data_IF_471170667049
#
_entry.id   IF_471170667049
#
_cell.length_a   1.000
_cell.length_b   1.000
_cell.length_c   1.000
_cell.angle_alpha   90.00
_cell.angle_beta   90.00
_cell.angle_gamma   90.00
#
_symmetry.space_group_name_H-M   'P 1'
#
loop_
_entity.id
_entity.type
_entity.pdbx_description
1 polymer ?
#
# COMPACT_ATOMS: atom_id res chain seq x y z
N UNK A 1 -11.74 -5.25 10.31
CA UNK A 1 -12.51 -5.79 11.08
C UNK A 1 -13.83 -5.84 9.57
N UNK A 2 -14.69 -6.99 9.67
CA UNK A 2 -15.66 -6.71 8.15
C UNK A 2 -17.05 -6.98 9.15
N UNK A 3 -17.12 -6.95 10.25
CA UNK A 3 -17.87 -8.07 11.07
C UNK A 3 -19.42 -6.65 10.84
N UNK A 4 -19.44 -5.41 10.76
CA UNK A 4 -20.43 -4.38 10.46
C UNK A 4 -20.96 -4.55 8.94
N UNK A 5 -19.83 -4.94 8.00
CA UNK A 5 -20.39 -4.97 7.06
C UNK A 5 -21.17 -6.78 6.61
N UNK A 6 -21.43 -7.73 7.18
CA UNK A 6 -21.77 -9.12 7.48
C UNK A 6 -23.51 -8.68 8.46
N UNK A 7 -23.28 -7.37 9.54
CA UNK A 7 -24.55 -7.17 10.01
C UNK A 7 -25.41 -6.68 8.91
N UNK A 8 -25.04 -6.32 8.10
CA UNK A 8 -26.23 -5.32 6.61
C UNK A 8 -25.49 -3.86 6.98
N UNK A 9 -24.61 -3.58 7.77
CA UNK A 9 -23.74 -2.14 7.48
C UNK A 9 -23.42 -1.96 6.15
N UNK A 10 -23.20 -0.80 5.78
CA UNK A 10 -22.39 -0.38 4.74
C UNK A 10 -21.04 0.55 5.06
N UNK A 11 -20.19 0.44 3.88
CA UNK A 11 -18.97 1.81 4.42
C UNK A 11 -17.78 0.57 4.22
N UNK A 12 -16.63 1.53 3.41
CA UNK A 12 -15.23 0.93 2.85
C UNK A 12 -14.71 0.83 4.26
N UNK A 13 -14.14 -0.49 3.97
CA UNK A 13 -13.34 -1.40 4.89
C UNK A 13 -11.86 -0.62 4.90
N UNK A 14 -11.40 -0.65 3.53
CA UNK A 14 -9.63 -0.02 3.36
C UNK A 14 -10.20 0.56 1.55
N UNK A 15 -9.41 1.96 1.43
CA UNK A 15 -9.12 2.15 0.56
C UNK A 15 -8.57 1.18 -0.88
N UNK A 16 -7.93 0.43 -0.66
CA UNK A 16 -6.69 -0.19 -1.33
C UNK A 16 -7.11 -1.89 -0.99
N UNK A 17 -7.18 -2.91 -2.20
CA UNK A 17 -6.33 -4.07 -2.36
C UNK A 17 -5.21 -4.46 -2.40
N UNK A 18 -4.42 -5.13 -2.24
CA UNK A 18 -3.15 -5.54 -2.94
C UNK A 18 -2.76 -7.15 -2.95
N UNK A 19 -2.14 -7.25 -3.98
CA UNK A 19 -1.74 -8.66 -4.26
C UNK A 19 -0.54 -8.81 -4.87
N UNK A 20 -0.13 -9.61 -4.05
CA UNK A 20 1.95 -9.86 -3.95
C UNK A 20 2.04 -11.28 -4.73
N UNK A 21 3.08 -11.00 -5.82
CA UNK A 21 4.12 -11.99 -6.29
C UNK A 21 5.54 -11.69 -6.11
N UNK A 22 5.80 -13.11 -6.28
CA UNK A 22 8.05 -12.30 -5.61
C UNK A 22 8.46 -10.90 -6.79
N UNK A 23 7.59 -11.52 -8.14
CA UNK A 23 8.06 -10.46 -8.87
C UNK A 23 7.41 -9.38 -9.34
N UNK A 24 6.14 -8.79 -8.91
CA UNK A 24 5.18 -8.29 -8.71
C UNK A 24 4.48 -8.09 -8.02
N UNK A 25 3.51 -6.85 -8.20
CA UNK A 25 2.33 -6.39 -7.00
C UNK A 25 1.33 -5.68 -7.38
N UNK A 26 0.13 -6.48 -7.71
CA UNK A 26 -1.02 -5.45 -7.90
C UNK A 26 -1.39 -4.87 -6.75
N UNK A 27 -2.35 -3.68 -7.11
CA UNK A 27 -3.20 -2.55 -6.49
C UNK A 27 -4.38 -2.75 -6.99
N UNK A 28 -5.53 -3.07 -6.06
CA UNK A 28 -6.94 -2.02 -6.99
C UNK A 28 -7.39 -1.36 -5.88
N UNK A 29 -7.79 -0.58 -6.63
CA UNK A 29 -8.79 1.25 -6.00
C UNK A 29 -9.73 1.40 -6.85
N UNK A 30 -10.99 2.01 -6.35
CA UNK A 30 -11.60 2.51 -7.20
C UNK A 30 -12.56 1.81 -8.18
N UNK A 31 -12.46 2.26 -9.52
CA UNK A 31 -12.54 1.17 -10.67
C UNK A 31 -11.05 0.60 -11.24
N UNK A 32 -10.11 0.93 -10.83
CA UNK A 32 -8.54 0.88 -11.51
C UNK A 32 -7.73 -0.76 -10.61
N UNK A 33 -7.09 -1.17 -11.49
CA UNK A 33 -6.08 -2.20 -11.37
C UNK A 33 -4.95 -1.87 -11.62
N UNK A 34 -4.09 -2.04 -11.24
CA UNK A 34 -2.78 -1.34 -11.35
C UNK A 34 -1.69 -2.97 -11.23
N UNK A 35 -1.09 -3.21 -11.87
CA UNK A 35 0.38 -4.17 -11.48
C UNK A 35 1.73 -3.77 -12.19
N UNK A 36 2.47 -3.14 -11.18
CA UNK A 36 4.01 -2.86 -11.18
C UNK A 36 4.66 -4.45 -11.48
N UNK A 37 5.86 -4.04 -12.25
CA UNK A 37 7.15 -4.61 -12.40
C UNK A 37 8.24 -4.02 -12.19
N UNK A 38 9.19 -5.06 -11.77
CA UNK A 38 10.66 -4.31 -11.62
C UNK A 38 10.95 -4.00 -13.07
N UNK A 39 12.26 -2.84 -13.32
CA UNK A 39 12.12 -2.48 -15.04
C UNK A 39 12.68 -3.46 -15.40
N UNK A 40 13.96 -3.96 -14.19
CA UNK A 40 15.15 -5.02 -14.96
C UNK A 40 14.42 -6.00 -15.91
N UNK A 41 13.17 -6.31 -15.36
CA UNK A 41 11.95 -7.79 -15.85
C UNK A 41 12.05 -7.36 -17.39
N UNK A 42 11.96 -6.62 -18.19
CA UNK A 42 11.72 -5.92 -19.31
C UNK A 42 12.60 -5.08 -20.48
N UNK A 43 13.92 -4.70 -19.45
CA UNK A 43 14.24 -3.42 -19.96
C UNK A 43 15.01 -4.09 -21.58
N UNK A 44 14.68 -4.81 -22.45
CA UNK A 44 15.21 -5.09 -23.62
C UNK A 44 13.96 -4.39 -24.23
N UNK A 45 12.57 -4.88 -23.91
CA UNK A 45 11.37 -3.98 -24.83
C UNK A 45 10.94 -3.03 -24.54
N UNK A 46 11.64 -3.19 -22.50
CA UNK A 46 10.53 -1.72 -22.49
C UNK A 46 12.10 -0.76 -21.29
N UNK A 47 13.10 -0.54 -21.74
CA UNK A 47 13.37 0.37 -20.86
C UNK A 47 13.42 1.33 -20.02
N UNK A 48 12.21 1.97 -20.09
CA UNK A 48 11.64 3.28 -19.07
C UNK A 48 10.92 2.35 -18.08
N UNK A 49 10.83 1.09 -18.45
CA UNK A 49 9.46 0.22 -17.71
C UNK A 49 8.67 -0.52 -18.27
N UNK A 50 8.33 -1.40 -17.71
CA UNK A 50 6.53 -2.12 -17.86
C UNK A 50 5.79 -2.05 -16.65
N UNK A 51 3.98 -2.02 -17.28
CA UNK A 51 3.22 -2.06 -16.10
C UNK A 51 2.35 -2.43 -16.68
N UNK A 52 0.85 -2.46 -16.02
CA UNK A 52 -0.51 -2.65 -16.16
C UNK A 52 -1.33 -2.17 -15.64
N UNK A 53 -2.69 -1.43 -16.34
CA UNK A 53 -3.69 -0.47 -15.86
C UNK A 53 -4.87 -0.94 -16.77
N UNK A 54 -5.74 -1.43 -15.79
CA UNK A 54 -7.04 -1.36 -16.25
C UNK A 54 -8.22 -0.62 -15.62
N UNK A 55 -8.99 -0.15 -16.81
CA UNK A 55 -10.13 0.14 -15.95
C UNK A 55 -11.26 -0.76 -15.99
N UNK A 56 -11.97 -1.52 -14.65
CA UNK A 56 -12.44 -2.59 -14.41
C UNK A 56 -14.27 -2.23 -14.79
N UNK A 57 -14.43 -0.94 -14.06
CA UNK A 57 -15.81 -1.22 -15.22
C UNK A 57 -16.23 -1.19 -16.05
N UNK A 58 -15.21 -0.29 -17.01
CA UNK A 58 -14.94 -0.43 -18.67
C UNK A 58 -14.89 -1.73 -19.21
N UNK A 59 -13.21 -2.02 -18.67
CA UNK A 59 -13.11 -3.25 -19.39
C UNK A 59 -12.71 -4.31 -17.69
N UNK A 60 -13.75 -5.28 -17.76
CA UNK A 60 -13.95 -6.36 -16.60
C UNK A 60 -12.85 -7.39 -17.11
N UNK A 61 -13.23 -7.68 -18.24
CA UNK A 61 -12.06 -8.32 -18.37
C UNK A 61 -10.36 -7.95 -18.74
N UNK A 62 -10.14 -7.08 -18.49
CA UNK A 62 -8.65 -6.63 -18.49
C UNK A 62 -7.74 -6.83 -19.58
N UNK A 63 -8.92 -6.46 -20.86
CA UNK A 63 -8.37 -6.65 -22.38
C UNK A 63 -7.31 -5.61 -22.87
N UNK A 64 -7.58 -4.38 -22.11
CA UNK A 64 -7.02 -3.31 -22.83
C UNK A 64 -5.85 -2.60 -21.95
N UNK A 65 -5.13 -3.00 -22.34
CA UNK A 65 -4.16 -2.53 -21.15
C UNK A 65 -3.61 -1.39 -21.34
N UNK A 66 -3.84 0.10 -20.93
CA UNK A 66 -3.68 1.81 -20.52
C UNK A 66 -2.37 1.61 -20.19
N UNK A 67 -1.14 1.05 -19.91
CA UNK A 67 -0.19 1.47 -19.06
C UNK A 67 0.59 2.53 -19.84
N UNK A 68 0.40 2.26 -21.01
CA UNK A 68 1.50 3.11 -22.14
C UNK A 68 0.76 4.85 -22.67
N UNK A 69 -0.90 4.83 -22.10
CA UNK A 69 -1.66 5.56 -22.81
C UNK A 69 -1.18 7.23 -21.65
N UNK A 70 -0.58 8.07 -21.87
CA UNK A 70 0.23 9.30 -21.93
C UNK A 70 -1.45 9.59 -20.76
N UNK A 71 -2.69 9.24 -21.45
CA UNK A 71 -3.89 9.93 -20.58
C UNK A 71 -4.06 9.71 -19.03
N UNK A 72 -3.57 8.93 -19.02
CA UNK A 72 -3.80 7.85 -17.40
C UNK A 72 -2.80 8.11 -16.50
N UNK A 73 -1.44 8.47 -16.80
CA UNK A 73 -0.27 8.79 -16.34
C UNK A 73 -0.03 9.69 -14.80
N UNK A 74 -0.90 10.42 -14.42
CA UNK A 74 -1.81 10.60 -13.52
C UNK A 74 -2.20 9.32 -12.39
N UNK A 75 -3.06 8.52 -12.57
CA UNK A 75 -3.90 7.38 -12.39
C UNK A 75 -2.67 6.69 -11.98
N UNK A 76 -1.68 6.32 -13.11
CA UNK A 76 -0.29 5.04 -12.94
C UNK A 76 0.42 5.77 -11.53
N UNK A 77 0.45 7.21 -11.53
CA UNK A 77 1.38 8.10 -10.42
C UNK A 77 0.37 7.95 -9.31
N UNK A 78 -0.45 8.22 -8.95
CA UNK A 78 -1.62 7.87 -7.73
C UNK A 78 -1.77 6.53 -7.07
N UNK A 79 -1.86 5.28 -8.07
CA UNK A 79 -1.73 4.06 -8.15
C UNK A 79 -0.38 3.51 -7.14
N UNK A 80 0.95 4.21 -7.69
CA UNK A 80 2.41 3.52 -7.42
C UNK A 80 2.46 3.89 -5.78
N UNK A 81 1.67 5.36 -5.58
CA UNK A 81 1.99 6.45 -4.45
C UNK A 81 1.33 5.20 -3.48
N UNK A 82 -0.09 5.19 -3.73
CA UNK A 82 -0.35 4.03 -2.59
C UNK A 82 -0.16 2.89 -2.81
N UNK A 83 0.50 2.42 -3.75
CA UNK A 83 1.74 1.09 -3.31
C UNK A 83 2.36 1.30 -2.23
N UNK A 84 3.58 2.13 -2.55
CA UNK A 84 4.84 2.63 -1.96
C UNK A 84 4.08 2.85 -0.42
N UNK A 85 2.95 3.59 -0.20
CA UNK A 85 2.31 3.66 1.27
C UNK A 85 2.15 2.45 2.08
N UNK A 86 1.44 1.65 1.17
CA UNK A 86 1.05 0.79 1.56
C UNK A 86 2.35 -0.22 2.20
N UNK A 87 3.52 -0.22 1.27
CA UNK A 87 4.92 -1.22 1.39
C UNK A 87 5.49 -0.87 2.63
N UNK A 88 5.64 0.45 2.69
CA UNK A 88 6.26 1.08 4.23
C UNK A 88 5.51 0.63 5.17
N UNK A 89 3.87 0.73 4.89
CA UNK A 89 3.19 0.35 6.35
C UNK A 89 3.09 -0.84 6.55
N UNK A 90 3.13 -1.56 5.77
CA UNK A 90 2.98 -3.32 5.94
C UNK A 90 3.90 -4.22 5.65
N UNK A 91 5.27 -3.58 4.93
CA UNK A 91 6.58 -4.53 4.97
C UNK A 91 7.26 -4.40 6.08
N UNK A 92 8.17 -5.19 6.74
CA UNK A 92 9.21 -5.31 7.43
C UNK A 92 10.33 -5.25 6.99
N UNK A 93 11.36 -3.97 7.73
CA UNK A 93 12.22 -3.73 7.00
C UNK A 93 13.22 -4.75 8.04
N UNK A 94 14.17 -5.52 7.08
CA UNK A 94 14.79 -7.11 7.52
C UNK A 94 16.05 -6.64 8.39
N UNK A 95 16.50 -5.43 8.29
CA UNK A 95 17.93 -5.02 8.71
C UNK A 95 17.79 -3.60 9.51
N UNK A 96 16.55 -2.88 9.97
CA UNK A 96 16.67 -1.88 10.62
C UNK A 96 16.84 -2.10 12.63
N UNK A 97 17.42 -1.50 13.14
CA UNK A 97 17.55 -1.09 14.61
C UNK A 97 16.41 -1.22 14.97
N UNK A 98 15.41 -1.78 15.57
CA UNK A 98 14.23 -1.91 16.42
C UNK A 98 14.01 -0.88 16.73
N UNK A 99 12.69 -0.36 17.36
CA UNK A 99 11.73 0.93 17.57
C UNK A 99 11.91 0.79 19.41
N UNK A 100 12.52 2.31 19.90
CA UNK A 100 12.54 2.13 20.89
C UNK A 100 11.02 2.14 22.03
N UNK A 101 11.19 1.46 23.13
CA UNK A 101 9.71 0.94 23.59
C UNK A 101 8.79 2.61 23.81
N UNK A 102 7.60 2.19 23.35
CA UNK A 102 6.55 3.20 23.94
C UNK A 102 5.66 2.30 24.46
N UNK A 103 5.31 2.88 26.11
CA UNK A 103 4.81 1.98 26.98
C UNK A 103 3.44 1.03 26.70
N UNK A 104 2.52 1.07 25.40
CA UNK A 104 1.66 0.33 25.00
C UNK A 104 1.46 -1.24 25.06
N UNK A 105 2.01 -1.99 25.41
CA UNK A 105 1.98 -3.41 26.01
C UNK A 105 1.05 -4.21 25.53
N UNK A 106 -0.32 -3.98 24.96
CA UNK A 106 -1.49 -4.70 23.69
C UNK A 106 -0.79 -5.40 22.98
N UNK A 107 -0.08 -4.92 22.33
CA UNK A 107 0.63 -5.50 20.84
C UNK A 107 2.26 -5.25 20.64
N UNK A 108 2.62 -5.07 21.92
CA UNK A 108 4.14 -5.19 21.80
C UNK A 108 4.79 -6.65 21.85
N UNK A 109 5.56 -6.81 21.29
CA UNK A 109 6.62 -8.21 21.34
C UNK A 109 8.11 -8.24 21.63
N UNK A 110 9.30 -8.70 22.50
CA UNK A 110 10.44 -8.54 22.62
C UNK A 110 11.10 -9.75 21.60
N UNK A 111 11.91 -8.96 20.83
CA UNK A 111 12.58 -10.37 19.70
C UNK A 111 14.08 -9.55 20.40
N UNK A 112 15.13 -9.97 20.52
CA UNK A 112 16.33 -10.16 21.06
C UNK A 112 16.60 -8.72 21.46
N UNK A 113 16.42 -8.42 22.93
CA UNK A 113 16.17 -7.63 23.45
C UNK A 113 15.66 -6.32 22.80
N UNK A 114 15.00 -6.26 21.63
CA UNK A 114 14.24 -4.78 21.10
C UNK A 114 12.57 -4.88 21.28
N UNK A 115 12.37 -3.78 21.45
CA UNK A 115 10.90 -3.75 21.30
C UNK A 115 10.35 -3.08 19.65
N UNK A 116 9.04 -4.07 19.43
CA UNK A 116 8.82 -4.10 18.15
C UNK A 116 6.53 -4.25 18.67
N UNK A 117 6.14 -3.66 17.67
CA UNK A 117 4.97 -4.15 17.59
C UNK A 117 4.88 -5.67 17.37
N UNK A 118 3.68 -6.41 17.51
CA UNK A 118 4.23 -8.17 17.34
C UNK A 118 4.14 -8.06 16.19
N UNK A 119 3.91 -6.84 15.02
CA UNK A 119 4.35 -6.87 13.67
C UNK A 119 5.26 -6.34 13.28
N UNK A 120 6.00 -5.98 14.02
CA UNK A 120 7.81 -5.90 13.65
C UNK A 120 7.59 -4.03 13.35
N UNK A 121 6.33 -3.41 13.40
CA UNK A 121 6.47 -2.00 12.31
C UNK A 121 5.88 -1.27 13.60
N UNK A 122 5.84 0.25 13.23
CA UNK A 122 5.31 1.48 13.44
C UNK A 122 4.05 1.60 13.45
N UNK A 123 3.19 1.37 14.59
CA UNK A 123 1.52 1.69 14.17
C UNK A 123 1.33 2.30 13.65
N UNK A 124 -0.20 2.08 12.72
CA UNK A 124 -0.71 2.74 11.09
C UNK A 124 -0.82 4.39 12.26
N UNK A 125 -1.83 3.98 13.25
CA UNK A 125 -2.58 5.00 14.22
C UNK A 125 -1.35 6.24 14.56
N UNK A 126 0.06 5.81 15.17
CA UNK A 126 0.81 6.40 15.31
C UNK A 126 1.54 7.43 14.12
N UNK A 127 1.04 7.10 12.78
CA UNK A 127 1.76 8.19 11.83
C UNK A 127 0.44 8.76 11.99
N UNK A 128 -0.69 8.31 12.23
CA UNK A 128 -2.02 9.33 11.80
C UNK A 128 -2.17 10.22 12.87
N UNK A 129 -2.17 10.09 14.22
CA UNK A 129 -1.60 11.07 15.27
C UNK A 129 -1.10 12.21 14.99
N UNK A 130 0.51 11.71 14.24
CA UNK A 130 1.56 12.62 13.83
C UNK A 130 0.75 13.78 12.79
N UNK A 131 0.29 13.20 11.94
CA UNK A 131 -0.77 14.02 10.98
C UNK A 131 -1.65 15.21 11.69
N UNK A 132 -1.89 14.85 12.92
CA UNK A 132 -3.43 15.58 13.91
C UNK A 132 -2.65 16.76 14.80
N UNK A 133 -1.00 16.17 14.84
CA UNK A 133 -0.29 17.22 15.56
C UNK A 133 0.18 18.67 14.98
N UNK A 134 0.07 18.31 13.66
CA UNK A 134 0.65 19.30 12.61
C UNK A 134 -0.02 20.30 12.67
N UNK A 135 -1.97 19.72 12.61
CA UNK A 135 -2.78 20.85 12.08
C UNK A 135 -3.24 21.90 14.05
N UNK A 136 -2.75 21.68 15.35
CA UNK A 136 -2.80 21.91 16.13
C UNK A 136 -1.86 23.35 16.64
N UNK A 137 -0.50 23.02 16.07
CA UNK A 137 1.05 23.91 16.20
C UNK A 137 0.67 25.60 15.00
N UNK A 138 -0.40 25.37 14.27
CA UNK A 138 -0.58 26.65 13.40
C UNK A 138 -2.07 26.82 13.72
N UNK A 139 -2.61 27.72 14.77
CA UNK A 139 -3.39 28.02 15.55
C UNK A 139 -2.65 28.68 16.50
#
# INVERSE_FOLDING_TARGET
>A
DISHLLAGGSGEVRSIAVTECPWSKSVRQGPWRYVYYPKAMFAQEYPDGFGELYNLEEDPWEENNLYFDPQYADIIAEMRSELLEWLITTTRPATILPAVKDGNLRQGSIHFRNYTNADGKIHPDKIREASGRLQQNYL
#
